data_IF_675912613383
#
_entry.id   IF_675912613383
#
_cell.length_a   1.000
_cell.length_b   1.000
_cell.length_c   1.000
_cell.angle_alpha   90.00
_cell.angle_beta   90.00
_cell.angle_gamma   90.00
#
_symmetry.space_group_name_H-M   'P 1'
#
loop_
_entity.id
_entity.type
_entity.pdbx_description
1 polymer ?
#
# COMPACT_ATOMS: atom_id res chain seq x y z
N UNK A 1 -2.16 -16.22 -25.02
CA UNK A 1 -1.66 -16.19 -23.89
C UNK A 1 -1.96 -15.46 -22.99
N UNK A 2 -2.82 -16.10 -22.29
CA UNK A 2 -3.58 -14.81 -21.11
C UNK A 2 -2.97 -15.15 -19.94
N UNK A 3 -1.76 -14.35 -19.62
CA UNK A 3 -1.54 -14.27 -18.28
C UNK A 3 -2.52 -14.24 -17.28
N UNK A 4 -2.63 -15.30 -15.99
CA UNK A 4 -4.06 -14.64 -15.32
C UNK A 4 -3.54 -13.49 -14.23
N UNK A 5 -4.78 -12.97 -14.44
CA UNK A 5 -4.77 -11.72 -13.69
C UNK A 5 -3.64 -11.33 -12.16
N UNK A 6 -4.28 -12.85 -11.80
CA UNK A 6 -3.44 -13.19 -10.38
C UNK A 6 -2.20 -13.21 -10.47
N UNK A 7 -1.15 -13.70 -11.86
CA UNK A 7 0.08 -13.88 -12.22
C UNK A 7 0.78 -12.80 -12.38
N UNK A 8 -0.14 -11.68 -12.40
CA UNK A 8 0.52 -10.43 -13.08
C UNK A 8 0.70 -9.59 -12.01
N UNK A 9 0.10 -9.78 -10.97
CA UNK A 9 -0.05 -8.84 -9.53
C UNK A 9 0.92 -9.37 -8.81
N UNK A 10 1.70 -11.04 -8.66
CA UNK A 10 1.91 -11.58 -8.00
C UNK A 10 3.77 -10.91 -8.11
N UNK A 11 3.63 -11.10 -9.75
CA UNK A 11 5.17 -10.49 -10.11
C UNK A 11 5.32 -9.10 -9.58
N UNK A 12 4.32 -8.06 -10.20
CA UNK A 12 4.91 -6.40 -9.77
C UNK A 12 4.99 -7.32 -8.21
N UNK A 13 4.59 -6.98 -7.30
CA UNK A 13 4.40 -7.08 -5.72
C UNK A 13 5.85 -7.41 -5.56
N UNK A 14 6.24 -8.81 -6.69
CA UNK A 14 7.82 -9.36 -5.93
C UNK A 14 8.60 -8.39 -6.62
N UNK A 15 8.71 -7.51 -7.31
CA UNK A 15 10.19 -6.66 -7.78
C UNK A 15 9.85 -5.39 -7.00
N UNK A 16 8.58 -4.86 -6.82
CA UNK A 16 8.57 -3.78 -5.95
C UNK A 16 9.07 -4.35 -4.38
N UNK A 17 8.51 -5.22 -3.70
CA UNK A 17 9.20 -5.77 -2.77
C UNK A 17 10.66 -5.56 -2.33
N UNK A 18 11.40 -6.31 -3.97
CA UNK A 18 12.54 -6.51 -3.90
C UNK A 18 13.48 -5.14 -4.38
N UNK A 19 12.75 -3.46 -4.69
CA UNK A 19 13.10 -2.67 -4.61
C UNK A 19 13.52 -1.77 -3.49
N UNK A 20 12.22 -2.11 -2.85
CA UNK A 20 12.51 -1.49 -1.29
C UNK A 20 13.29 -2.27 -0.32
N UNK A 21 13.64 -3.60 -0.83
CA UNK A 21 14.52 -4.49 -0.16
C UNK A 21 15.85 -4.24 -0.26
N UNK A 22 16.70 -3.92 -1.38
CA UNK A 22 17.44 -3.12 -1.61
C UNK A 22 17.82 -1.73 -1.41
N UNK A 23 17.18 -0.81 -0.61
CA UNK A 23 17.55 0.00 0.02
C UNK A 23 17.72 -0.19 1.07
N UNK A 24 17.53 -1.41 1.96
CA UNK A 24 18.65 -1.73 3.47
C UNK A 24 17.60 -0.60 4.32
N UNK A 25 16.31 -0.17 4.16
CA UNK A 25 15.66 -0.03 5.34
C UNK A 25 15.57 -0.52 6.31
N UNK A 26 15.70 0.60 7.51
CA UNK A 26 15.31 -0.78 8.99
C UNK A 26 13.54 -0.49 9.44
N UNK A 27 12.89 0.30 8.65
CA UNK A 27 11.33 -0.08 8.92
C UNK A 27 10.93 -1.32 8.37
N UNK A 28 10.06 -2.04 8.88
CA UNK A 28 9.35 -3.20 8.34
C UNK A 28 8.58 -2.73 7.17
N UNK A 29 8.61 -3.32 6.13
CA UNK A 29 8.23 -3.46 4.85
C UNK A 29 6.64 -4.29 5.22
N UNK A 30 5.71 -3.81 5.08
CA UNK A 30 4.07 -4.42 5.40
C UNK A 30 3.33 -4.36 3.78
N UNK A 31 2.34 -5.52 3.54
CA UNK A 31 1.57 -5.71 2.76
C UNK A 31 0.00 -5.74 3.13
N UNK A 32 -0.65 -4.76 3.18
CA UNK A 32 -2.28 -5.10 3.53
C UNK A 32 -2.87 -5.58 1.71
N UNK A 33 -3.47 -6.56 2.38
CA UNK A 33 -4.32 -7.24 1.39
C UNK A 33 -5.78 -7.51 1.61
N UNK A 34 -6.80 -7.48 0.79
CA UNK A 34 -8.18 -7.78 0.74
C UNK A 34 -8.53 -9.48 0.10
N UNK A 35 -9.66 -9.94 0.00
CA UNK A 35 -9.86 -11.16 0.31
C UNK A 35 -9.17 -11.36 -1.50
N UNK A 36 -9.24 -12.94 -1.49
CA UNK A 36 -9.30 -13.81 -2.80
C UNK A 36 -7.14 -13.30 -3.34
N UNK A 37 -6.26 -13.21 -2.80
CA UNK A 37 -4.73 -13.32 -2.56
C UNK A 37 -4.43 -14.98 -2.38
N UNK A 38 -3.80 -15.47 -3.12
CA UNK A 38 -3.58 -16.62 -3.21
C UNK A 38 -2.42 -16.99 -1.97
N UNK A 39 -2.51 -18.22 -1.15
CA UNK A 39 -1.93 -18.82 -0.11
C UNK A 39 -0.40 -18.64 -0.87
N UNK A 40 -0.27 -18.96 -2.15
CA UNK A 40 1.18 -19.31 -2.20
C UNK A 40 2.03 -17.81 -2.25
N UNK A 41 1.01 -17.10 -2.62
CA UNK A 41 1.25 -15.58 -3.05
C UNK A 41 2.15 -14.79 -1.79
N UNK A 42 1.38 -14.96 -0.47
CA UNK A 42 1.30 -14.57 0.45
C UNK A 42 2.78 -15.76 1.40
N UNK A 43 2.73 -17.18 1.26
CA UNK A 43 4.12 -17.42 2.04
C UNK A 43 5.12 -16.92 0.59
N UNK A 44 5.58 -16.58 -0.23
CA UNK A 44 6.44 -16.07 -1.24
C UNK A 44 6.86 -14.34 -0.52
N UNK A 45 6.01 -13.64 -0.10
CA UNK A 45 6.05 -12.32 0.20
C UNK A 45 6.62 -12.59 2.00
N UNK A 46 6.01 -13.68 2.76
CA UNK A 46 6.45 -13.54 3.99
C UNK A 46 8.00 -14.05 4.05
N UNK A 47 8.29 -15.17 3.16
CA UNK A 47 9.81 -15.91 2.80
C UNK A 47 10.75 -14.73 2.53
N UNK A 48 10.51 -13.58 1.90
CA UNK A 48 11.22 -12.69 1.60
C UNK A 48 11.39 -11.40 2.89
N UNK A 49 10.36 -11.60 4.10
CA UNK A 49 10.80 -11.05 5.41
C UNK A 49 9.68 -9.92 5.10
N UNK A 50 8.68 -9.76 4.34
CA UNK A 50 7.32 -9.24 4.39
C UNK A 50 6.63 -9.57 5.00
N UNK A 51 5.89 -8.43 6.08
CA UNK A 51 4.96 -8.81 6.80
C UNK A 51 3.33 -8.23 6.02
N UNK A 52 2.75 -9.44 6.04
CA UNK A 52 0.98 -9.46 5.44
C UNK A 52 -0.23 -9.20 6.00
N UNK A 53 -0.82 -8.55 5.79
CA UNK A 53 -2.41 -8.20 6.70
C UNK A 53 -3.38 -8.07 6.34
N UNK A 54 -4.70 -9.12 6.45
CA UNK A 54 -5.44 -9.04 5.98
C UNK A 54 -6.38 -7.58 6.14
N UNK A 55 -6.91 -6.69 5.39
CA UNK A 55 -7.88 -5.83 5.67
C UNK A 55 -9.59 -6.28 5.08
N UNK A 56 -10.55 -5.72 5.37
CA UNK A 56 -12.17 -5.59 4.96
C UNK A 56 -11.95 -4.77 3.75
N UNK A 57 -12.65 -5.18 2.53
CA UNK A 57 -12.70 -4.30 1.27
C UNK A 57 -13.82 -3.66 1.74
N UNK A 58 -13.88 -1.96 1.42
CA UNK A 58 -14.54 -0.96 1.47
C UNK A 58 -15.25 -0.90 0.45
N UNK A 59 -16.32 -1.08 0.76
CA UNK A 59 -17.09 -1.17 -1.02
C UNK A 59 -17.42 0.37 -0.92
N UNK A 60 -17.39 1.16 -2.22
CA UNK A 60 -17.35 2.51 -2.71
C UNK A 60 -19.49 2.71 -2.76
N UNK A 61 -19.88 4.01 -1.74
CA UNK A 61 -21.50 4.15 -1.69
C UNK A 61 -21.76 5.01 -3.19
N UNK A 62 -20.51 5.04 -4.25
CA UNK A 62 -21.35 5.54 -5.04
C UNK A 62 -21.24 4.52 -6.76
N UNK A 63 -22.96 4.68 -7.27
CA UNK A 63 -23.28 3.66 -8.02
C UNK A 63 -22.30 3.03 -8.87
N UNK A 64 -21.95 2.09 -9.85
CA UNK A 64 -21.57 1.44 -10.68
C UNK A 64 -20.85 1.92 -11.75
N UNK A 65 -20.83 2.54 -12.05
CA UNK A 65 -20.67 3.70 -13.64
C UNK A 65 -18.81 3.76 -13.50
N UNK A 66 -18.36 3.72 -12.54
CA UNK A 66 -16.38 3.75 -12.07
C UNK A 66 -16.22 2.42 -11.87
N UNK A 67 -16.00 1.65 -12.74
CA UNK A 67 -15.16 0.13 -12.24
C UNK A 67 -13.58 0.37 -11.80
N UNK A 68 -13.17 2.18 -12.34
CA UNK A 68 -11.71 2.47 -11.61
C UNK A 68 -11.66 2.70 -10.04
N UNK A 69 -12.88 3.24 -9.14
CA UNK A 69 -12.85 3.37 -7.97
C UNK A 69 -12.91 2.22 -7.05
N UNK A 70 -13.46 0.54 -7.26
CA UNK A 70 -13.79 -0.28 -6.70
C UNK A 70 -12.83 -0.39 -5.42
N UNK A 71 -11.84 -0.10 -5.73
CA UNK A 71 -10.71 0.19 -4.07
C UNK A 71 -10.15 1.12 -3.46
N UNK A 72 -10.84 2.24 -3.63
CA UNK A 72 -10.28 3.48 -3.46
C UNK A 72 -10.75 3.59 -1.86
N UNK A 73 -11.61 3.23 -1.34
CA UNK A 73 -12.01 3.47 -0.44
C UNK A 73 -11.37 2.66 0.89
N UNK A 74 -11.13 1.20 -0.09
CA UNK A 74 -10.46 0.30 1.21
C UNK A 74 -8.97 0.58 1.80
N UNK A 75 -8.69 1.92 1.15
CA UNK A 75 -7.22 2.42 1.18
C UNK A 75 -7.12 3.04 2.79
N UNK A 76 -8.80 3.84 3.55
CA UNK A 76 -9.16 4.51 4.38
C UNK A 76 -8.83 3.63 5.65
N UNK A 77 -8.75 2.01 5.45
CA UNK A 77 -8.22 1.45 6.48
C UNK A 77 -6.90 1.79 7.14
N UNK A 78 -5.43 2.12 5.96
CA UNK A 78 -4.50 2.65 6.89
C UNK A 78 -5.04 3.20 7.87
N UNK A 79 -5.56 4.06 8.26
CA UNK A 79 -6.12 5.42 9.22
C UNK A 79 -6.34 4.30 10.80
N UNK A 80 -6.87 3.02 10.47
CA UNK A 80 -7.22 2.07 11.65
C UNK A 80 -5.78 1.09 12.17
N UNK A 81 -4.77 1.23 11.41
CA UNK A 81 -3.48 0.42 11.93
C UNK A 81 -2.64 1.08 12.67
N UNK A 82 -3.31 0.88 14.11
CA UNK A 82 -2.88 1.67 15.52
C UNK A 82 -1.81 0.99 15.76
N UNK A 83 -1.30 -0.25 15.38
CA UNK A 83 -0.06 -0.79 15.79
C UNK A 83 1.42 -0.17 15.17
N UNK A 84 1.43 0.92 14.33
CA UNK A 84 2.00 1.45 13.97
C UNK A 84 2.15 3.32 14.16
N UNK A 85 3.09 3.98 14.32
CA UNK A 85 2.91 5.16 14.77
C UNK A 85 2.86 6.28 13.43
N UNK A 86 3.56 5.68 12.40
CA UNK A 86 3.94 6.26 11.02
C UNK A 86 3.63 5.26 9.96
N UNK A 87 2.71 5.49 9.13
CA UNK A 87 2.85 4.94 7.72
C UNK A 87 2.89 5.79 6.55
N UNK A 88 4.32 5.02 5.84
CA UNK A 88 4.62 5.75 4.30
C UNK A 88 3.82 4.63 3.23
N UNK A 89 2.80 5.13 2.92
CA UNK A 89 1.88 4.16 2.15
C UNK A 89 2.44 4.56 0.61
N UNK A 90 2.52 3.61 -0.04
CA UNK A 90 2.96 3.66 -1.60
C UNK A 90 1.87 2.91 -2.48
N UNK A 91 1.91 2.84 -3.56
CA UNK A 91 0.69 2.42 -4.32
C UNK A 91 1.68 1.18 -5.46
N UNK A 92 0.80 0.11 -5.42
CA UNK A 92 1.75 -1.12 -6.02
C UNK A 92 2.00 -0.51 -7.87
N UNK A 93 1.98 0.20 -7.58
CA UNK A 93 2.38 0.69 -9.05
C UNK A 93 3.89 1.70 -8.97
N UNK A 94 4.45 2.21 -7.58
CA UNK A 94 5.84 3.00 -7.20
C UNK A 94 6.51 1.99 -7.31
N UNK A 95 8.02 2.29 -7.94
CA UNK A 95 9.78 2.06 -7.65
C UNK A 95 10.12 3.12 -6.36
N UNK A 96 10.90 2.09 -5.60
CA UNK A 96 11.47 2.65 -4.69
C UNK A 96 13.23 2.49 -5.47
N UNK A 97 13.64 4.12 -5.84
CA UNK A 97 15.19 4.28 -5.70
C UNK A 97 16.11 4.29 -4.78
N UNK A 98 15.87 4.96 -3.94
CA UNK A 98 16.82 5.54 -3.03
C UNK A 98 15.97 5.03 -1.77
N UNK A 99 16.50 5.38 -0.52
CA UNK A 99 16.05 5.16 1.07
C UNK A 99 15.24 6.17 0.94
N UNK A 100 13.87 6.12 1.35
CA UNK A 100 12.45 6.92 1.85
C UNK A 100 12.84 6.72 3.20
N UNK A 101 13.34 6.82 4.16
CA UNK A 101 13.28 6.72 5.42
C UNK A 101 13.10 8.26 5.98
N UNK A 102 13.69 9.77 5.01
CA UNK A 102 13.00 10.59 5.67
C UNK A 102 11.65 11.22 5.64
N UNK A 103 11.35 10.06 4.86
CA UNK A 103 9.57 10.61 5.19
C UNK A 103 8.70 10.24 6.14
N UNK A 104 9.44 9.05 7.01
CA UNK A 104 8.69 9.13 8.09
C UNK A 104 9.13 9.63 9.13
N UNK A 105 9.50 11.50 9.13
CA UNK A 105 9.69 12.23 9.68
C UNK A 105 8.53 13.40 9.15
N UNK A 106 7.81 13.36 8.13
CA UNK A 106 7.14 14.47 7.53
C UNK A 106 5.67 14.77 7.89
N UNK A 107 5.14 14.56 9.14
CA UNK A 107 4.53 15.05 9.87
C UNK A 107 3.09 14.01 9.98
N UNK A 108 1.92 14.42 10.17
CA UNK A 108 0.48 13.72 10.55
C UNK A 108 -0.06 13.25 8.92
N UNK A 109 -0.05 13.93 8.60
CA UNK A 109 -0.19 13.68 6.92
C UNK A 109 0.71 14.54 6.15
N UNK A 110 1.59 13.96 4.70
CA UNK A 110 2.16 14.04 3.85
C UNK A 110 2.09 13.98 2.52
N UNK A 111 2.20 14.17 1.34
CA UNK A 111 1.27 13.65 0.18
C UNK A 111 2.17 14.80 -0.68
N UNK A 112 2.68 14.23 -2.30
CA UNK A 112 3.61 14.46 -3.20
C UNK A 112 2.42 15.43 -3.70
N UNK A 113 2.65 17.04 -3.96
CA UNK A 113 1.53 18.05 -5.11
C UNK A 113 1.88 17.69 -6.33
N UNK A 114 0.56 17.78 -6.54
CA UNK A 114 0.17 17.36 -8.05
C UNK A 114 0.02 18.63 -8.99
N UNK A 115 -1.46 19.10 -8.68
CA UNK A 115 -2.05 20.27 -9.58
C UNK A 115 -3.13 20.97 -9.01
N UNK A 116 -2.96 22.49 -8.94
CA UNK A 116 -3.87 23.31 -7.91
C UNK A 116 -3.51 22.50 -6.58
N UNK A 117 -4.62 22.70 -5.76
CA UNK A 117 -5.32 22.30 -4.62
C UNK A 117 -5.27 20.59 -4.30
N UNK A 118 -4.76 19.98 -5.58
CA UNK A 118 -4.73 18.76 -5.43
C UNK A 118 -3.58 18.08 -4.92
N UNK A 119 -3.45 16.83 -4.41
CA UNK A 119 -2.31 15.81 -3.96
C UNK A 119 -2.14 14.62 -4.78
N UNK A 120 -1.35 13.88 -4.96
CA UNK A 120 -0.98 12.34 -5.78
C UNK A 120 -1.01 11.70 -4.51
N UNK A 121 -2.21 10.73 -4.32
CA UNK A 121 -1.86 9.82 -3.18
C UNK A 121 -1.57 8.59 -3.54
N UNK A 122 -0.57 8.23 -4.87
CA UNK A 122 0.46 7.42 -4.81
C UNK A 122 1.92 6.88 -3.84
N UNK A 123 1.87 8.08 -3.12
CA UNK A 123 2.98 8.30 -1.88
C UNK A 123 2.07 9.08 -0.79
N UNK A 124 2.25 8.53 0.18
CA UNK A 124 1.27 9.19 1.43
C UNK A 124 2.49 9.10 2.77
N UNK A 125 2.88 9.88 3.44
CA UNK A 125 2.78 9.82 5.07
C UNK A 125 1.32 9.88 5.66
N UNK A 126 1.41 8.74 6.44
CA UNK A 126 -0.19 8.97 7.60
C UNK A 126 0.06 8.86 9.08
N UNK A 127 -0.03 9.04 10.16
CA UNK A 127 -0.19 8.72 11.36
C UNK A 127 -1.80 8.24 11.33
N UNK A 128 -1.62 6.65 12.13
CA UNK A 128 -2.96 5.95 12.15
C UNK A 128 -3.57 6.81 13.86
N UNK A 129 -4.42 6.93 13.56
CA UNK A 129 -5.47 7.37 14.42
C UNK A 129 -7.17 6.89 14.17
N UNK A 130 -7.53 5.91 15.07
CA UNK A 130 -8.95 5.22 15.35
C UNK A 130 -10.13 6.11 15.28
N UNK A 131 -9.93 7.57 15.58
CA UNK A 131 -11.24 8.47 15.76
C UNK A 131 -10.74 8.99 14.22
N UNK A 132 -10.34 8.55 13.42
CA UNK A 132 -10.22 9.41 11.93
C UNK A 132 -10.95 8.15 10.92
N UNK A 133 -11.17 6.94 11.42
CA UNK A 133 -12.20 6.22 10.81
C UNK A 133 -13.24 5.65 11.29
#
# INVERSE_FOLDING_TARGET
MGFSTTLLLTTALLHRSYSIKVQNMKEPYVIFYTENVATQSLKSLRSLGIYTFPITKIDTPYRASHEATKFQYTRINLWAMTNYTTLVSLDLDTLVKHDISALFRCGSFCASMRHSDKFNAGVMVLKPNKTMT
#
